data_IF_039110073664
#
_entry.id   IF_039110073664
#
_cell.length_a   1.000
_cell.length_b   1.000
_cell.length_c   1.000
_cell.angle_alpha   90.00
_cell.angle_beta   90.00
_cell.angle_gamma   90.00
#
_symmetry.space_group_name_H-M   'P 1'
#
loop_
_entity.id
_entity.type
_entity.pdbx_description
1 polymer ?
#
# COMPACT_ATOMS: atom_id res chain seq x y z
N UNK A 1 58.19 -7.78 47.03
CA UNK A 1 57.38 -9.19 46.94
C UNK A 1 56.77 -9.73 45.55
N UNK A 2 56.80 -10.20 45.43
CA UNK A 2 55.49 -11.00 44.18
C UNK A 2 55.09 -10.35 43.35
N UNK A 3 54.67 -10.84 42.12
CA UNK A 3 54.81 -12.01 41.48
C UNK A 3 53.59 -11.97 40.37
N UNK A 4 53.33 -12.02 39.35
CA UNK A 4 52.25 -12.58 38.42
C UNK A 4 51.00 -11.43 37.79
N UNK A 5 51.61 -11.30 36.26
CA UNK A 5 50.79 -12.12 35.18
C UNK A 5 49.54 -12.86 35.52
N UNK A 6 48.56 -12.44 34.70
CA UNK A 6 47.29 -13.00 34.10
C UNK A 6 47.25 -12.17 32.96
N UNK A 7 47.70 -13.09 31.86
CA UNK A 7 46.39 -13.12 30.64
C UNK A 7 44.88 -13.56 30.50
N UNK A 8 43.99 -13.12 30.75
CA UNK A 8 43.37 -13.37 29.82
C UNK A 8 42.56 -13.25 28.54
N UNK A 9 42.48 -13.12 26.89
CA UNK A 9 41.53 -13.18 25.88
C UNK A 9 40.19 -13.65 26.56
N UNK A 10 39.24 -13.15 26.76
CA UNK A 10 37.84 -14.14 27.53
C UNK A 10 36.97 -13.08 26.56
N UNK A 11 36.23 -13.89 25.12
CA UNK A 11 35.46 -13.19 24.53
C UNK A 11 34.23 -13.54 25.33
N UNK A 12 32.65 -12.73 25.64
CA UNK A 12 31.55 -13.05 25.68
C UNK A 12 30.83 -11.91 26.14
N UNK A 13 29.07 -11.14 25.61
CA UNK A 13 28.87 -12.08 24.79
C UNK A 13 28.09 -11.43 24.02
N UNK A 14 28.12 -11.84 22.51
CA UNK A 14 26.95 -11.40 21.17
C UNK A 14 26.00 -11.07 22.33
N UNK A 15 25.66 -9.44 22.52
CA UNK A 15 24.28 -9.45 22.69
C UNK A 15 23.25 -9.75 22.01
N UNK A 16 22.31 -10.46 22.42
CA UNK A 16 20.73 -11.11 22.25
C UNK A 16 19.76 -10.03 22.20
N UNK A 17 20.19 -9.39 21.04
CA UNK A 17 19.41 -8.65 19.94
C UNK A 17 19.64 -9.09 18.84
N UNK A 18 18.53 -9.84 19.08
CA UNK A 18 17.95 -10.29 17.81
C UNK A 18 18.01 -9.34 16.92
N UNK A 19 19.11 -9.86 15.92
CA UNK A 19 18.95 -9.09 14.07
C UNK A 19 17.61 -9.20 13.87
N UNK A 20 17.22 -8.30 13.59
CA UNK A 20 15.90 -8.29 13.12
C UNK A 20 16.02 -8.44 11.66
N UNK A 21 15.18 -8.97 10.52
CA UNK A 21 15.33 -9.87 9.32
C UNK A 21 15.62 -8.05 8.61
N UNK A 22 16.52 -7.87 8.27
CA UNK A 22 17.14 -6.72 7.62
C UNK A 22 16.11 -5.92 6.99
N UNK A 23 15.92 -4.61 7.41
CA UNK A 23 14.99 -3.75 6.88
C UNK A 23 14.80 -3.36 5.16
N UNK A 24 15.54 -4.66 4.59
CA UNK A 24 15.52 -4.97 3.58
C UNK A 24 13.98 -5.58 2.76
N UNK A 25 13.34 -6.12 3.75
CA UNK A 25 12.16 -6.88 3.56
C UNK A 25 10.97 -6.05 3.28
N UNK A 26 10.73 -4.88 3.94
CA UNK A 26 10.31 -3.86 3.70
C UNK A 26 10.86 -2.74 3.06
N UNK A 27 11.10 -2.94 2.16
CA UNK A 27 11.68 -1.92 0.64
C UNK A 27 10.40 -1.68 0.34
N UNK A 28 9.27 -1.31 1.28
CA UNK A 28 7.77 -0.90 0.25
C UNK A 28 8.52 0.28 -0.48
N UNK A 29 8.81 0.05 -2.10
CA UNK A 29 9.17 0.68 -2.86
C UNK A 29 7.99 2.02 -2.78
N UNK A 30 8.30 2.74 -1.83
CA UNK A 30 8.12 3.96 -1.64
C UNK A 30 7.95 4.86 -3.30
N UNK A 31 6.91 4.68 -4.52
CA UNK A 31 6.76 5.54 -5.57
C UNK A 31 6.44 6.78 -4.94
N UNK A 32 7.20 7.36 -5.30
CA UNK A 32 6.69 9.10 -5.22
C UNK A 32 5.77 9.36 -6.95
N UNK A 33 4.67 10.41 -6.65
CA UNK A 33 4.20 10.98 -7.88
C UNK A 33 5.38 11.15 -8.94
N UNK A 34 5.08 10.79 -10.58
CA UNK A 34 5.42 11.32 -11.68
C UNK A 34 5.10 13.49 -11.64
N UNK A 35 6.21 13.50 -11.92
CA UNK A 35 5.89 15.57 -12.74
C UNK A 35 4.51 15.09 -13.25
N UNK A 36 3.97 14.69 -13.93
CA UNK A 36 2.56 14.28 -14.82
C UNK A 36 1.38 14.31 -13.55
N UNK A 37 1.88 13.40 -12.88
CA UNK A 37 0.66 13.35 -11.36
C UNK A 37 0.32 14.23 -10.21
N UNK A 38 1.99 14.34 -9.99
CA UNK A 38 2.13 15.89 -9.43
C UNK A 38 1.51 17.43 -9.88
N UNK A 39 1.69 17.59 -11.18
CA UNK A 39 0.67 18.64 -11.80
C UNK A 39 -0.84 18.65 -11.74
N UNK A 40 -1.22 17.08 -12.38
CA UNK A 40 -2.49 17.03 -11.78
C UNK A 40 -3.31 17.18 -10.68
N UNK A 41 -2.44 16.69 -9.94
CA UNK A 41 -3.04 16.93 -7.90
C UNK A 41 -3.15 17.94 -7.59
N UNK A 42 -2.05 18.66 -7.97
CA UNK A 42 -1.80 20.58 -7.90
C UNK A 42 -2.98 20.90 -8.30
N UNK A 43 -3.64 21.05 -9.50
CA UNK A 43 -4.51 21.29 -10.50
C UNK A 43 -5.48 21.36 -9.58
N UNK A 44 -5.96 19.85 -9.47
CA UNK A 44 -7.23 19.42 -8.57
C UNK A 44 -7.15 20.45 -7.35
N UNK A 45 -6.28 20.08 -6.81
CA UNK A 45 -6.77 20.63 -5.20
C UNK A 45 -6.89 21.85 -5.32
N UNK A 46 -6.20 22.69 -6.48
CA UNK A 46 -6.35 24.52 -6.70
C UNK A 46 -7.79 24.34 -6.76
N UNK A 47 -8.01 23.69 -7.67
CA UNK A 47 -9.73 23.90 -8.02
C UNK A 47 -10.73 23.70 -7.15
N UNK A 48 -10.65 22.64 -6.28
CA UNK A 48 -11.12 22.44 -5.19
C UNK A 48 -11.28 23.31 -4.14
N UNK A 49 -9.66 23.76 -3.74
CA UNK A 49 -9.96 24.99 -2.92
C UNK A 49 -10.90 26.07 -3.32
N UNK A 50 -10.08 26.37 -4.52
CA UNK A 50 -11.36 27.71 -5.11
C UNK A 50 -12.74 27.29 -5.10
N UNK A 51 -13.30 26.22 -5.29
CA UNK A 51 -15.19 25.83 -5.28
C UNK A 51 -15.34 26.28 -4.00
N UNK A 52 -14.78 25.53 -2.83
CA UNK A 52 -15.12 25.50 -1.61
C UNK A 52 -14.70 27.19 -1.06
N UNK A 53 -13.75 28.29 -1.44
CA UNK A 53 -14.01 29.75 -1.05
C UNK A 53 -14.81 29.94 -1.71
N UNK A 54 -15.30 29.65 -3.09
CA UNK A 54 -16.53 30.65 -3.70
C UNK A 54 -17.73 30.39 -2.76
N UNK A 55 -17.96 29.25 -2.36
CA UNK A 55 -19.20 28.58 -1.50
C UNK A 55 -19.38 29.11 -0.10
N UNK A 56 -18.21 29.55 0.24
CA UNK A 56 -17.67 30.46 1.78
C UNK A 56 -18.62 31.78 1.48
N UNK A 57 -17.53 32.04 0.31
CA UNK A 57 -17.94 33.78 0.07
C UNK A 57 -19.17 34.15 -0.19
N UNK A 58 -20.01 33.42 -1.18
CA UNK A 58 -21.55 32.99 -1.44
C UNK A 58 -22.42 33.26 -0.22
N UNK A 59 -21.92 32.58 0.39
CA UNK A 59 -23.08 31.95 1.99
C UNK A 59 -22.75 33.18 3.16
N UNK A 60 -21.56 33.28 3.10
CA UNK A 60 -21.18 34.76 3.87
C UNK A 60 -21.99 36.03 3.44
N UNK A 61 -21.65 36.29 2.14
CA UNK A 61 -22.53 37.68 1.54
C UNK A 61 -24.09 37.40 1.93
N UNK A 62 -24.67 36.28 1.64
CA UNK A 62 -25.91 36.11 1.62
C UNK A 62 -26.42 36.02 3.90
N UNK A 63 -25.51 35.87 4.23
CA UNK A 63 -25.37 35.53 5.61
C UNK A 63 -25.54 37.47 6.11
N UNK A 64 -24.62 38.19 5.67
CA UNK A 64 -24.33 39.70 5.87
C UNK A 64 -25.12 40.20 5.04
N UNK A 65 -25.84 40.07 4.02
CA UNK A 65 -27.12 40.95 3.74
C UNK A 65 -28.28 40.74 4.83
N UNK A 66 -28.60 39.15 4.86
CA UNK A 66 -29.82 39.20 6.00
C UNK A 66 -28.95 40.11 7.37
N UNK A 67 -27.93 40.07 7.68
CA UNK A 67 -27.81 40.54 9.36
C UNK A 67 -27.95 42.06 9.13
N UNK A 68 -27.52 43.03 7.69
CA UNK A 68 -27.65 44.12 7.84
C UNK A 68 -29.05 44.56 7.41
N UNK A 69 -29.65 44.03 6.64
CA UNK A 69 -31.04 44.14 6.15
C UNK A 69 -32.24 43.98 6.74
N UNK A 70 -32.18 42.64 7.43
CA UNK A 70 -33.11 42.13 8.00
C UNK A 70 -34.29 41.40 7.47
N UNK A 71 -33.85 41.27 5.86
CA UNK A 71 -34.50 40.45 4.76
C UNK A 71 -34.37 39.95 3.67
N UNK A 72 -34.77 39.04 3.32
CA UNK A 72 -33.79 38.10 2.10
C UNK A 72 -33.11 38.80 1.52
N UNK A 73 -31.73 38.11 0.61
CA UNK A 73 -30.97 38.83 -0.53
C UNK A 73 -31.93 38.26 -1.35
N UNK A 74 -31.81 39.31 -2.39
CA UNK A 74 -32.33 39.61 -3.46
C UNK A 74 -31.90 38.96 -4.71
N UNK A 75 -30.35 38.41 -4.34
CA UNK A 75 -29.84 37.60 -5.04
C UNK A 75 -29.84 36.22 -4.75
N UNK A 76 -30.69 35.53 -3.90
CA UNK A 76 -30.66 34.77 -2.61
C UNK A 76 -30.71 33.41 -3.56
N UNK A 77 -31.57 33.39 -4.68
CA UNK A 77 -31.70 32.16 -5.65
C UNK A 77 -30.41 32.25 -6.48
N UNK A 78 -29.71 33.20 -6.72
CA UNK A 78 -28.55 33.09 -7.78
C UNK A 78 -27.06 32.19 -7.31
N UNK A 79 -26.93 32.62 -5.54
CA UNK A 79 -26.20 32.28 -4.94
C UNK A 79 -26.22 31.13 -4.35
N UNK A 80 -27.84 30.10 -3.89
CA UNK A 80 -28.30 29.25 -3.97
C UNK A 80 -27.22 28.18 -5.45
N UNK A 81 -27.83 28.59 -6.46
CA UNK A 81 -27.43 27.93 -7.66
C UNK A 81 -25.83 28.26 -8.06
N UNK A 82 -25.00 29.16 -6.86
CA UNK A 82 -23.78 29.02 -7.20
C UNK A 82 -23.07 28.44 -6.30
N UNK A 83 -23.63 27.95 -4.85
CA UNK A 83 -22.77 27.29 -3.79
C UNK A 83 -23.12 25.83 -4.79
N UNK A 84 -24.68 25.01 -5.29
CA UNK A 84 -24.90 23.97 -5.68
C UNK A 84 -23.55 23.48 -6.93
N UNK A 85 -23.26 24.57 -7.77
CA UNK A 85 -22.90 24.36 -8.85
C UNK A 85 -21.44 23.92 -8.35
N UNK A 86 -20.60 24.71 -7.42
CA UNK A 86 -19.43 24.64 -6.70
C UNK A 86 -19.05 23.38 -5.94
N UNK A 87 -20.52 23.01 -5.11
CA UNK A 87 -20.73 21.89 -4.21
C UNK A 87 -20.46 20.60 -5.26
N UNK A 88 -21.17 20.55 -6.24
CA UNK A 88 -20.70 19.65 -7.54
C UNK A 88 -19.47 19.94 -8.03
N UNK A 89 -18.25 20.83 -8.13
CA UNK A 89 -17.34 20.80 -8.80
C UNK A 89 -16.41 20.47 -7.74
N UNK A 90 -16.38 20.83 -5.96
CA UNK A 90 -16.25 20.28 -4.99
C UNK A 90 -16.20 18.71 -4.89
N UNK A 91 -16.79 18.22 -4.81
CA UNK A 91 -17.45 16.89 -4.98
C UNK A 91 -16.55 16.06 -6.49
N UNK A 92 -16.51 16.50 -8.04
CA UNK A 92 -16.08 16.00 -8.59
C UNK A 92 -14.33 16.30 -8.37
N UNK A 93 -14.13 17.11 -7.79
CA UNK A 93 -12.44 17.59 -7.79
C UNK A 93 -11.90 16.63 -6.71
N UNK A 94 -12.41 16.16 -5.78
CA UNK A 94 -12.33 15.31 -4.70
C UNK A 94 -12.10 13.87 -4.82
N UNK A 95 -12.89 13.40 -5.79
CA UNK A 95 -13.06 12.24 -6.65
C UNK A 95 -11.97 11.87 -7.22
N UNK A 96 -11.64 13.14 -8.41
CA UNK A 96 -10.61 12.83 -9.05
C UNK A 96 -9.01 12.83 -8.54
N UNK A 97 -9.11 13.58 -6.89
CA UNK A 97 -7.85 13.15 -6.53
C UNK A 97 -7.61 11.44 -5.62
N UNK A 98 -8.89 11.25 -5.45
CA UNK A 98 -9.01 10.17 -4.97
C UNK A 98 -8.83 8.73 -5.68
N UNK A 99 -9.28 9.33 -7.24
CA UNK A 99 -8.73 8.06 -8.26
C UNK A 99 -7.32 8.11 -8.49
N UNK A 100 -6.66 9.55 -8.69
CA UNK A 100 -5.35 9.49 -8.78
C UNK A 100 -4.07 8.99 -7.96
N UNK A 101 -4.67 8.92 -6.47
CA UNK A 101 -4.22 8.85 -5.32
C UNK A 101 -4.09 6.79 -5.69
N UNK A 102 -5.12 7.18 -5.76
CA UNK A 102 -5.55 4.89 -5.77
C UNK A 102 -4.90 4.45 -7.07
N UNK A 103 -4.76 5.31 -8.61
CA UNK A 103 -4.59 4.38 -9.32
C UNK A 103 -2.60 4.66 -9.22
N UNK A 104 -1.94 5.58 -8.65
CA UNK A 104 -0.47 5.58 -8.64
C UNK A 104 0.13 4.21 -7.32
N UNK A 105 -0.89 4.15 -6.40
CA UNK A 105 -0.89 2.99 -5.48
C UNK A 105 -1.17 1.38 -6.14
N UNK A 106 -1.94 1.31 -7.16
CA UNK A 106 -2.38 0.46 -8.19
C UNK A 106 -1.12 -0.11 -9.17
N UNK A 107 -0.68 1.02 -9.66
CA UNK A 107 0.43 1.13 -10.46
C UNK A 107 1.90 0.57 -9.85
N UNK A 108 1.92 1.01 -8.50
CA UNK A 108 2.67 0.18 -7.26
C UNK A 108 2.70 -0.73 -7.01
N UNK A 109 1.52 -1.64 -7.02
CA UNK A 109 1.71 -2.99 -6.49
C UNK A 109 2.51 -4.02 -7.69
N UNK A 110 3.46 -5.28 -7.08
CA UNK A 110 4.42 -6.00 -7.73
C UNK A 110 3.20 -6.85 -8.46
N UNK A 111 3.76 -7.37 -9.56
CA UNK A 111 3.00 -8.19 -10.24
C UNK A 111 2.63 -9.13 -9.65
N UNK A 112 1.41 -9.97 -9.20
CA UNK A 112 0.99 -11.39 -8.84
C UNK A 112 1.86 -12.82 -9.44
N UNK A 113 2.80 -12.89 -8.61
CA UNK A 113 3.45 -14.40 -9.44
C UNK A 113 2.37 -14.92 -10.00
N UNK A 114 2.03 -15.36 -11.53
CA UNK A 114 1.06 -16.15 -11.80
C UNK A 114 0.76 -17.03 -10.82
N UNK A 115 -0.06 -17.90 -9.81
CA UNK A 115 -0.12 -18.85 -9.30
C UNK A 115 0.29 -20.29 -9.70
N UNK A 116 1.71 -20.78 -9.44
CA UNK A 116 2.07 -21.68 -9.63
C UNK A 116 1.35 -23.20 -9.73
N UNK A 117 0.99 -23.37 -10.92
CA UNK A 117 0.27 -25.09 -10.53
C UNK A 117 0.74 -25.73 -9.88
N UNK A 118 0.38 -26.27 -9.03
CA UNK A 118 0.99 -27.46 -8.47
C UNK A 118 1.38 -28.75 -9.15
N UNK A 119 2.69 -28.36 -8.86
CA UNK A 119 3.13 -29.57 -9.70
C UNK A 119 3.47 -30.16 -8.52
N UNK A 120 2.97 -31.24 -8.39
CA UNK A 120 3.10 -32.49 -7.14
C UNK A 120 4.58 -32.96 -6.76
N UNK A 121 5.11 -32.54 -5.73
CA UNK A 121 6.12 -32.85 -5.15
C UNK A 121 6.93 -33.89 -5.75
N UNK A 122 7.93 -33.96 -6.34
CA UNK A 122 8.79 -35.02 -6.97
C UNK A 122 9.76 -35.52 -5.76
N UNK A 123 9.21 -36.28 -5.23
CA UNK A 123 10.06 -37.23 -4.22
C UNK A 123 11.77 -37.08 -5.02
N UNK A 124 12.70 -36.83 -4.64
CA UNK A 124 14.04 -37.27 -5.07
C UNK A 124 14.59 -38.20 -4.01
N UNK A 125 14.02 -39.55 -4.29
CA UNK A 125 15.02 -40.55 -3.67
C UNK A 125 16.31 -41.03 -4.22
N UNK A 126 17.16 -40.36 -3.61
CA UNK A 126 18.75 -40.34 -3.63
C UNK A 126 19.63 -41.61 -3.39
N UNK A 127 18.91 -42.77 -4.50
CA UNK A 127 19.18 -43.67 -3.93
C UNK A 127 20.94 -43.97 -4.45
N UNK A 128 21.91 -44.15 -3.74
CA UNK A 128 23.32 -44.78 -3.67
C UNK A 128 23.57 -45.92 -3.82
N UNK A 129 24.58 -46.62 -4.71
CA UNK A 129 24.48 -47.85 -4.98
C UNK A 129 25.22 -48.93 -3.92
N UNK A 130 23.96 -50.04 -3.71
CA UNK A 130 24.55 -51.32 -3.20
C UNK A 130 24.87 -51.39 -1.77
N UNK A 131 23.57 -52.30 -1.34
CA UNK A 131 23.91 -53.02 0.00
C UNK A 131 22.35 -53.49 0.23
N UNK A 132 22.79 -54.85 -0.31
CA UNK A 132 21.66 -55.82 -0.32
C UNK A 132 20.69 -56.39 0.58
N UNK A 133 19.57 -56.62 1.32
CA UNK A 133 18.80 -56.85 1.27
C UNK A 133 17.69 -58.10 0.88
N UNK A 134 17.95 -59.08 0.84
CA UNK A 134 16.91 -60.35 1.01
C UNK A 134 15.57 -60.34 0.31
N UNK A 135 15.44 -60.78 -1.01
CA UNK A 135 14.07 -60.87 -1.28
C UNK A 135 13.24 -62.27 -0.72
N UNK A 136 12.42 -62.10 -0.18
CA UNK A 136 11.28 -63.01 0.48
C UNK A 136 10.11 -62.03 0.54
N UNK A 137 8.88 -62.64 -0.12
CA UNK A 137 8.61 -63.94 -0.72
C UNK A 137 7.26 -63.41 -0.96
N UNK A 138 7.39 -64.69 -2.55
CA UNK A 138 5.77 -64.91 -2.60
C UNK A 138 4.87 -64.26 -4.01
N UNK A 139 5.02 -64.32 -5.11
CA UNK A 139 3.89 -64.24 -6.06
C UNK A 139 2.55 -65.80 -5.56
N UNK A 140 1.43 -65.19 -5.97
CA UNK A 140 1.49 -65.31 -7.56
C UNK A 140 -0.01 -64.78 -8.18
N UNK A 141 0.30 -64.32 -9.78
CA UNK A 141 -0.52 -64.71 -10.58
C UNK A 141 -2.43 -64.74 -11.04
N UNK A 142 -2.82 -63.87 -11.52
CA UNK A 142 -3.51 -63.93 -12.42
C UNK A 142 -3.23 -62.95 -13.58
N UNK A 143 -4.14 -63.94 -14.60
CA UNK A 143 -4.05 -63.32 -16.14
C UNK A 143 -5.43 -62.40 -16.28
N UNK A 144 -5.39 -61.59 -17.24
CA UNK A 144 -5.99 -60.70 -18.12
C UNK A 144 -6.99 -62.08 -18.74
N UNK A 145 -8.25 -61.28 -19.00
CA UNK A 145 -9.34 -61.64 -19.83
C UNK A 145 -9.51 -60.08 -20.68
#
# INVERSE_FOLDING_TARGET
MAHLSAHDDGALPTSPHQRWPEADAFAMQAHAFGEAEINAYVSYVRTLVNAVTSIRLASDARRRWMERNGAACPDAEKMSRLIEAEMDRADEMAHRIIGLVASVRADSAPPSLPKRTEAAPVSVFRSAPGLRTVQKDKQPWVRHG
#
